data_IF_803608416797
#
_entry.id   IF_803608416797
#
_cell.length_a   1.000
_cell.length_b   1.000
_cell.length_c   1.000
_cell.angle_alpha   90.00
_cell.angle_beta   90.00
_cell.angle_gamma   90.00
#
_symmetry.space_group_name_H-M   'P 1'
#
loop_
_entity.id
_entity.type
_entity.pdbx_description
1 polymer ?
#
# COMPACT_ATOMS: atom_id res chain seq x y z
N UNK A 1 43.42 -4.82 -7.48
CA UNK A 1 42.23 -5.60 -7.01
C UNK A 1 42.66 -7.04 -7.67
N UNK A 2 43.75 -7.49 -7.98
CA UNK A 2 43.82 -9.00 -8.57
C UNK A 2 44.60 -10.08 -7.75
N UNK A 3 45.11 -9.45 -6.57
CA UNK A 3 45.89 -10.34 -5.92
C UNK A 3 44.57 -11.60 -5.89
N UNK A 4 45.27 -12.92 -5.41
CA UNK A 4 44.52 -13.84 -4.46
C UNK A 4 43.99 -13.57 -3.15
N UNK A 5 45.04 -12.68 -2.89
CA UNK A 5 44.16 -12.08 -0.69
C UNK A 5 43.71 -11.15 -1.32
N UNK A 6 43.31 -10.02 -2.71
CA UNK A 6 42.88 -9.17 -2.57
C UNK A 6 40.89 -9.64 -3.44
N UNK A 7 40.94 -10.78 -3.51
CA UNK A 7 40.11 -11.35 -4.02
C UNK A 7 39.27 -12.41 -3.12
N UNK A 8 40.24 -12.61 -2.08
CA UNK A 8 39.57 -13.41 -1.00
C UNK A 8 38.52 -12.16 0.13
N UNK A 9 39.62 -11.11 0.44
CA UNK A 9 38.91 -9.92 1.05
C UNK A 9 37.87 -9.62 0.45
N UNK A 10 37.33 -9.40 -0.94
CA UNK A 10 36.38 -9.06 -1.64
C UNK A 10 35.42 -10.02 -1.11
N UNK A 11 35.53 -11.37 -1.33
CA UNK A 11 34.26 -12.15 -1.22
C UNK A 11 33.72 -12.29 0.19
N UNK A 12 34.88 -11.86 1.19
CA UNK A 12 33.86 -11.85 2.84
C UNK A 12 33.19 -10.16 2.80
N UNK A 13 33.81 -9.47 1.93
CA UNK A 13 32.87 -7.88 1.86
C UNK A 13 31.88 -8.25 1.06
N UNK A 14 31.82 -8.98 0.75
CA UNK A 14 30.34 -9.48 -0.25
C UNK A 14 29.72 -10.39 0.26
N UNK A 15 30.33 -10.85 1.20
CA UNK A 15 29.29 -12.02 2.08
C UNK A 15 28.88 -11.42 3.65
N UNK A 16 29.51 -10.29 4.21
CA UNK A 16 28.88 -9.97 5.13
C UNK A 16 28.03 -8.56 4.70
N UNK A 17 27.80 -8.16 3.13
CA UNK A 17 27.22 -7.15 2.99
C UNK A 17 25.85 -7.93 2.54
N UNK A 18 25.14 -8.81 2.39
CA UNK A 18 24.57 -9.91 1.59
C UNK A 18 23.75 -10.37 3.32
N UNK A 19 24.75 -10.76 4.38
CA UNK A 19 24.44 -11.18 5.57
C UNK A 19 23.22 -9.66 6.22
N UNK A 20 24.36 -8.56 6.08
CA UNK A 20 23.59 -7.05 6.67
C UNK A 20 22.37 -7.01 5.91
N UNK A 21 22.23 -7.17 4.90
CA UNK A 21 20.89 -6.90 4.27
C UNK A 21 19.39 -8.05 4.76
N UNK A 22 20.18 -9.09 4.78
CA UNK A 22 19.02 -9.92 5.26
C UNK A 22 18.62 -9.72 6.51
N UNK A 23 19.47 -9.18 7.27
CA UNK A 23 19.16 -8.95 8.52
C UNK A 23 18.54 -7.63 8.93
N UNK A 24 18.58 -6.30 8.04
CA UNK A 24 17.40 -5.34 7.62
C UNK A 24 16.48 -5.81 7.31
N UNK A 25 16.25 -6.59 6.41
CA UNK A 25 14.89 -7.14 5.52
C UNK A 25 14.10 -7.83 7.22
N UNK A 26 14.69 -8.83 7.71
CA UNK A 26 14.34 -9.79 8.88
C UNK A 26 13.25 -8.52 9.80
N UNK A 27 14.42 -7.81 10.29
CA UNK A 27 14.05 -6.39 11.36
C UNK A 27 12.77 -5.32 10.48
N UNK A 28 12.64 -5.58 9.45
CA UNK A 28 11.51 -4.81 9.06
C UNK A 28 10.76 -5.38 8.98
N UNK A 29 10.33 -6.72 8.32
CA UNK A 29 9.33 -7.68 8.49
C UNK A 29 8.61 -7.97 9.97
N UNK A 30 9.65 -7.90 10.51
CA UNK A 30 9.10 -8.17 12.68
C UNK A 30 8.61 -6.72 12.40
N UNK A 31 8.76 -5.65 12.26
CA UNK A 31 8.38 -4.44 12.40
C UNK A 31 6.97 -4.00 11.58
N UNK A 32 6.86 -4.43 10.77
CA UNK A 32 5.66 -4.83 9.44
C UNK A 32 4.74 -5.90 10.68
N UNK A 33 5.14 -6.94 10.93
CA UNK A 33 4.54 -7.52 11.74
C UNK A 33 3.69 -7.54 12.86
N UNK A 34 4.41 -6.38 13.25
CA UNK A 34 3.78 -5.85 14.76
C UNK A 34 3.06 -4.46 14.64
N UNK A 35 3.30 -3.76 13.12
CA UNK A 35 2.45 -2.65 13.28
C UNK A 35 0.96 -3.05 12.68
N UNK A 36 1.08 -4.46 11.82
CA UNK A 36 -0.11 -5.33 11.69
C UNK A 36 -0.90 -5.39 12.48
N UNK A 37 -0.41 -5.96 13.71
CA UNK A 37 -1.22 -6.83 14.63
C UNK A 37 -1.18 -5.88 15.54
N UNK A 38 -0.95 -4.32 15.81
CA UNK A 38 -1.64 -2.70 16.28
C UNK A 38 -2.36 -2.53 15.69
N UNK A 39 -3.36 -2.83 14.50
CA UNK A 39 -3.99 -2.25 13.60
C UNK A 39 -3.99 -1.27 12.56
N UNK A 40 -2.06 -1.03 12.84
CA UNK A 40 -1.97 0.03 11.89
C UNK A 40 -2.49 -0.03 10.00
N UNK A 41 -2.80 1.05 9.81
CA UNK A 41 -3.25 1.36 8.85
C UNK A 41 -2.12 1.11 7.72
N UNK A 42 -1.69 0.53 6.51
CA UNK A 42 -0.57 0.44 5.73
C UNK A 42 -1.34 1.43 4.28
N UNK A 43 -0.14 1.38 3.15
CA UNK A 43 -0.65 2.23 2.04
C UNK A 43 -1.08 3.51 2.13
N UNK A 44 -1.53 4.02 0.89
CA UNK A 44 -2.05 5.13 0.91
C UNK A 44 -3.60 5.08 1.47
N UNK A 45 -3.89 6.86 1.75
CA UNK A 45 -4.78 6.92 3.18
C UNK A 45 -6.36 7.25 1.69
N UNK A 46 -7.28 6.24 1.82
CA UNK A 46 -8.31 6.69 1.03
C UNK A 46 -8.73 8.33 1.04
N UNK A 47 -9.36 8.15 -0.63
CA UNK A 47 -9.65 9.88 -0.96
C UNK A 47 -10.92 9.85 -0.25
N UNK A 48 -11.87 8.98 -0.40
CA UNK A 48 -12.73 9.09 0.30
C UNK A 48 -13.09 8.63 2.33
N UNK A 49 -13.93 9.11 3.40
CA UNK A 49 -13.80 8.98 4.40
C UNK A 49 -15.09 7.91 4.17
N UNK A 50 -15.13 6.53 5.21
CA UNK A 50 -16.29 5.90 4.83
C UNK A 50 -17.59 6.23 5.12
N UNK A 51 -17.69 7.62 6.13
CA UNK A 51 -18.74 7.96 5.52
C UNK A 51 -19.32 8.73 4.66
N UNK A 52 -18.18 9.34 4.02
CA UNK A 52 -18.64 9.94 2.46
C UNK A 52 -18.54 8.29 1.40
N UNK A 53 -18.35 7.58 1.50
CA UNK A 53 -18.54 6.03 1.14
C UNK A 53 -19.79 5.92 1.17
N UNK A 54 -20.39 5.67 2.27
CA UNK A 54 -21.66 5.29 2.52
C UNK A 54 -22.59 6.44 1.74
N UNK A 55 -22.49 7.99 2.26
CA UNK A 55 -22.59 8.82 1.09
C UNK A 55 -23.06 8.47 -0.46
N UNK A 56 -21.99 8.21 -0.82
CA UNK A 56 -21.55 7.76 -2.13
C UNK A 56 -22.79 6.62 -2.73
N UNK A 57 -22.68 6.05 -2.00
CA UNK A 57 -23.50 4.95 -2.33
C UNK A 57 -24.81 5.18 -1.89
N UNK A 58 -25.41 5.61 -1.42
CA UNK A 58 -27.03 6.14 -1.23
C UNK A 58 -27.40 6.71 -2.43
N UNK A 59 -26.67 7.74 -3.03
CA UNK A 59 -26.61 8.11 -3.85
C UNK A 59 -26.49 7.44 -5.40
N UNK A 60 -25.69 6.62 -5.44
CA UNK A 60 -25.74 5.72 -6.60
C UNK A 60 -27.06 4.80 -6.55
N UNK A 61 -27.35 4.32 -5.44
CA UNK A 61 -28.67 3.66 -5.51
C UNK A 61 -30.00 4.73 -5.84
N UNK A 62 -30.14 6.26 -5.56
CA UNK A 62 -30.86 6.77 -5.76
C UNK A 62 -30.78 7.35 -7.27
N UNK A 63 -29.70 6.65 -8.03
CA UNK A 63 -29.70 6.83 -9.68
C UNK A 63 -29.04 8.31 -10.10
N UNK A 64 -28.24 8.78 -9.25
CA UNK A 64 -27.44 9.83 -9.65
C UNK A 64 -26.32 9.49 -10.39
N UNK A 65 -26.10 10.45 -11.79
CA UNK A 65 -24.55 10.14 -12.27
C UNK A 65 -23.41 10.08 -11.60
N UNK A 66 -22.59 8.84 -12.29
CA UNK A 66 -21.09 8.72 -11.25
C UNK A 66 -20.22 10.05 -11.74
N UNK A 67 -20.63 10.68 -12.83
CA UNK A 67 -19.83 12.10 -13.07
C UNK A 67 -20.18 13.42 -12.16
N UNK A 68 -21.76 13.26 -11.83
CA UNK A 68 -22.16 14.40 -10.60
C UNK A 68 -21.32 14.27 -9.67
N UNK A 69 -21.59 12.91 -8.88
CA UNK A 69 -20.90 12.28 -7.39
C UNK A 69 -19.68 12.75 -7.41
N UNK A 70 -18.90 12.39 -9.01
CA UNK A 70 -17.34 12.78 -8.74
C UNK A 70 -17.06 13.77 -8.46
N UNK A 71 -17.85 14.67 -9.29
CA UNK A 71 -17.38 16.41 -8.84
C UNK A 71 -17.88 16.90 -7.99
N UNK A 72 -19.06 16.40 -7.14
CA UNK A 72 -19.09 16.78 -5.75
C UNK A 72 -18.45 16.79 -4.83
N UNK A 73 -17.52 15.26 -4.86
CA UNK A 73 -16.47 15.02 -3.74
C UNK A 73 -15.02 15.66 -4.41
N UNK A 74 -15.34 16.22 -4.97
CA UNK A 74 -13.58 16.89 -6.10
C UNK A 74 -12.82 15.52 -6.38
N UNK A 75 -13.50 14.41 -6.70
CA UNK A 75 -12.74 13.01 -7.17
C UNK A 75 -12.88 12.84 -8.63
N UNK A 76 -12.02 11.65 -8.72
CA UNK A 76 -12.49 11.37 -10.50
C UNK A 76 -13.63 10.19 -10.40
N UNK A 77 -14.10 10.07 -11.57
CA UNK A 77 -15.29 9.11 -11.90
C UNK A 77 -14.86 7.47 -11.59
N UNK A 78 -12.86 7.71 -11.69
CA UNK A 78 -12.62 5.89 -11.31
C UNK A 78 -12.49 5.87 -9.65
N UNK A 79 -12.61 6.63 -8.96
CA UNK A 79 -13.11 6.82 -7.67
C UNK A 79 -14.23 6.20 -7.15
N UNK A 80 -15.43 6.80 -7.86
CA UNK A 80 -16.40 6.47 -7.43
C UNK A 80 -17.24 5.20 -8.25
N UNK A 81 -16.49 4.70 -9.30
CA UNK A 81 -16.35 3.45 -9.77
C UNK A 81 -16.06 2.48 -8.58
N UNK A 82 -15.01 3.12 -8.55
CA UNK A 82 -14.31 1.79 -7.25
C UNK A 82 -15.18 1.55 -6.05
N UNK A 83 -15.74 2.74 -5.72
CA UNK A 83 -17.02 2.91 -4.50
C UNK A 83 -17.89 1.68 -5.33
N UNK A 84 -18.50 1.82 -6.31
CA UNK A 84 -19.40 1.09 -6.96
C UNK A 84 -19.18 -0.57 -7.23
N UNK A 85 -18.05 -0.73 -7.32
CA UNK A 85 -17.15 -2.02 -7.82
C UNK A 85 -17.38 -3.29 -6.46
N UNK A 86 -17.04 -2.40 -5.35
CA UNK A 86 -17.02 -2.43 -4.01
C UNK A 86 -18.31 -3.52 -3.49
N UNK A 87 -19.30 -2.51 -3.87
CA UNK A 87 -20.88 -3.07 -3.32
C UNK A 87 -21.60 -3.96 -3.93
N UNK A 88 -20.90 -4.68 -5.50
CA UNK A 88 -21.34 -5.54 -6.26
C UNK A 88 -20.33 -6.93 -5.44
N UNK A 89 -19.99 -6.36 -4.52
CA UNK A 89 -18.86 -8.03 -4.17
C UNK A 89 -19.18 -8.23 -2.34
N UNK A 90 -20.05 -7.64 -1.74
CA UNK A 90 -21.22 -7.94 -0.77
C UNK A 90 -22.07 -8.44 -1.18
#
# INVERSE_FOLDING_TARGET
MTSPAGKMTMQVISAVAEFERDLLLERTYSGIARAKAAGKRFGRPPILSEEQKQTVTERLNAGISISAIAREFNTTRQTILRVKAGLLQE
#
